data_IF_255340081235
#
_entry.id   IF_255340081235
#
_cell.length_a   1.000
_cell.length_b   1.000
_cell.length_c   1.000
_cell.angle_alpha   90.00
_cell.angle_beta   90.00
_cell.angle_gamma   90.00
#
_symmetry.space_group_name_H-M   'P 1'
#
loop_
_entity.id
_entity.type
_entity.pdbx_description
1 polymer ?
#
# COMPACT_ATOMS: atom_id res chain seq x y z
N UNK A 1 -61.50 -47.21 18.80
CA UNK A 1 -61.85 -46.18 18.48
C UNK A 1 -61.77 -45.21 19.74
N UNK A 2 -61.93 -45.79 20.87
CA UNK A 2 -61.89 -44.81 22.04
C UNK A 2 -60.06 -43.77 22.46
N UNK A 3 -59.48 -45.02 21.99
CA UNK A 3 -57.92 -44.20 21.81
C UNK A 3 -57.64 -42.90 20.90
N UNK A 4 -58.22 -43.05 20.06
CA UNK A 4 -57.52 -41.20 19.13
C UNK A 4 -59.07 -40.50 19.82
N UNK A 5 -60.00 -40.48 20.74
CA UNK A 5 -60.80 -39.76 21.26
C UNK A 5 -59.97 -39.22 22.19
N UNK A 6 -59.32 -39.75 23.13
CA UNK A 6 -58.47 -40.00 24.33
C UNK A 6 -56.95 -38.96 24.17
N UNK A 7 -56.47 -39.33 22.71
CA UNK A 7 -55.38 -38.49 22.47
C UNK A 7 -56.05 -37.37 21.77
N UNK A 8 -57.41 -36.84 21.43
CA UNK A 8 -57.69 -35.50 20.77
C UNK A 8 -58.04 -34.64 22.36
N UNK A 9 -58.67 -35.17 23.50
CA UNK A 9 -58.73 -34.98 24.36
C UNK A 9 -57.59 -34.09 25.05
N UNK A 10 -56.70 -34.67 25.16
CA UNK A 10 -55.50 -34.28 26.10
C UNK A 10 -54.76 -33.47 25.14
N UNK A 11 -54.66 -33.52 23.75
CA UNK A 11 -54.46 -32.22 23.08
C UNK A 11 -55.03 -30.84 23.06
N UNK A 12 -56.32 -30.71 23.31
CA UNK A 12 -57.20 -29.78 23.41
C UNK A 12 -56.81 -29.05 24.92
N UNK A 13 -57.29 -29.41 26.01
CA UNK A 13 -56.59 -29.50 27.11
C UNK A 13 -55.13 -28.88 27.30
N UNK A 14 -53.85 -29.29 26.44
CA UNK A 14 -53.11 -28.81 26.48
C UNK A 14 -53.15 -27.43 25.71
N UNK A 15 -53.63 -27.47 24.86
CA UNK A 15 -53.48 -25.73 23.73
C UNK A 15 -54.22 -24.73 24.91
N UNK A 16 -55.20 -25.11 25.36
CA UNK A 16 -55.69 -24.65 26.26
C UNK A 16 -55.56 -23.90 27.74
N UNK A 17 -54.42 -25.04 28.03
CA UNK A 17 -53.51 -24.55 29.41
C UNK A 17 -52.33 -23.64 29.02
N UNK A 18 -52.11 -24.00 27.70
CA UNK A 18 -50.78 -23.33 26.89
C UNK A 18 -51.28 -21.77 26.49
N UNK A 19 -52.57 -21.30 26.43
CA UNK A 19 -52.80 -20.32 25.98
C UNK A 19 -53.24 -19.39 27.22
N UNK A 20 -54.15 -19.78 28.24
CA UNK A 20 -54.08 -19.48 29.70
C UNK A 20 -52.51 -19.19 30.52
N UNK A 21 -51.72 -19.83 30.14
CA UNK A 21 -50.62 -19.69 31.00
C UNK A 21 -49.39 -18.51 30.07
N UNK A 22 -49.40 -18.71 28.77
CA UNK A 22 -48.87 -17.55 28.23
C UNK A 22 -49.73 -16.65 27.44
N UNK A 23 -50.69 -16.48 27.95
CA UNK A 23 -51.82 -15.14 27.37
C UNK A 23 -51.11 -14.45 26.63
N UNK A 24 -50.54 -14.31 25.42
CA UNK A 24 -49.70 -13.39 24.52
C UNK A 24 -51.19 -13.27 23.49
N UNK A 25 -51.91 -12.28 23.48
CA UNK A 25 -53.07 -11.44 22.51
C UNK A 25 -52.06 -11.82 21.67
N UNK A 26 -53.52 -12.57 20.52
CA UNK A 26 -52.57 -12.44 18.53
C UNK A 26 -51.75 -11.10 17.99
N UNK A 27 -52.31 -9.76 18.70
CA UNK A 27 -51.44 -8.75 18.73
C UNK A 27 -49.95 -8.49 19.24
N UNK A 28 -49.89 -9.13 20.73
CA UNK A 28 -48.59 -9.07 21.24
C UNK A 28 -47.29 -10.48 20.98
N UNK A 29 -48.02 -11.30 19.61
CA UNK A 29 -47.52 -12.10 19.17
C UNK A 29 -46.64 -11.52 17.65
N UNK A 30 -47.93 -11.53 17.02
CA UNK A 30 -47.88 -10.02 15.70
C UNK A 30 -46.53 -8.61 16.07
N UNK A 31 -47.17 -8.15 17.04
CA UNK A 31 -45.81 -7.28 17.64
C UNK A 31 -44.33 -7.95 17.42
N UNK A 32 -44.23 -8.52 18.04
CA UNK A 32 -42.63 -9.44 18.78
C UNK A 32 -42.28 -9.62 17.41
N UNK A 33 -43.70 -10.50 16.57
CA UNK A 33 -42.78 -10.55 15.12
C UNK A 33 -42.61 -9.51 14.13
N UNK A 34 -42.78 -8.60 14.33
CA UNK A 34 -42.45 -7.15 13.37
C UNK A 34 -41.26 -6.50 14.13
N UNK A 35 -41.02 -6.45 15.50
CA UNK A 35 -40.16 -5.68 16.01
C UNK A 35 -38.73 -6.69 15.98
N UNK A 36 -38.70 -8.08 15.68
CA UNK A 36 -37.78 -8.98 15.33
C UNK A 36 -37.60 -8.76 13.89
N UNK A 37 -38.04 -8.68 13.25
CA UNK A 37 -37.85 -8.48 11.45
C UNK A 37 -37.34 -7.22 11.51
N UNK A 38 -37.71 -6.13 12.21
CA UNK A 38 -37.14 -4.95 12.12
C UNK A 38 -35.90 -4.98 12.37
N UNK A 39 -35.32 -5.96 13.72
CA UNK A 39 -34.64 -6.41 14.45
C UNK A 39 -33.66 -6.75 13.43
N UNK A 40 -33.61 -7.61 12.69
CA UNK A 40 -32.86 -8.37 11.74
C UNK A 40 -32.38 -7.47 10.92
N UNK A 41 -33.34 -6.95 10.29
CA UNK A 41 -32.88 -6.03 8.92
C UNK A 41 -32.15 -4.73 9.50
N UNK A 42 -32.13 -4.57 10.70
CA UNK A 42 -31.40 -3.54 11.23
C UNK A 42 -29.60 -4.03 11.31
N UNK A 43 -30.01 -5.34 12.03
CA UNK A 43 -28.69 -6.23 12.11
C UNK A 43 -28.27 -6.63 10.79
N UNK A 44 -28.64 -6.74 9.83
CA UNK A 44 -28.01 -7.17 8.59
C UNK A 44 -27.43 -5.72 7.58
N UNK A 45 -27.96 -4.81 7.70
CA UNK A 45 -27.73 -3.24 7.96
C UNK A 45 -26.49 -2.82 8.14
N UNK A 46 -26.46 -3.02 9.63
CA UNK A 46 -25.25 -2.61 10.25
C UNK A 46 -24.30 -3.49 9.82
N UNK A 47 -24.43 -4.69 9.63
CA UNK A 47 -23.22 -5.96 9.35
C UNK A 47 -22.81 -5.57 7.75
N UNK A 48 -23.68 -5.33 6.68
CA UNK A 48 -23.13 -4.66 5.68
C UNK A 48 -22.55 -3.32 5.44
N UNK A 49 -23.04 -2.36 6.14
CA UNK A 49 -22.46 -1.14 6.70
C UNK A 49 -20.91 -1.31 7.05
N UNK A 50 -20.28 -2.39 7.94
CA UNK A 50 -19.40 -2.22 8.66
C UNK A 50 -18.65 -3.23 8.19
N UNK A 51 -18.87 -4.03 7.21
CA UNK A 51 -18.00 -4.62 5.87
C UNK A 51 -17.71 -3.59 5.13
N UNK A 52 -18.56 -2.50 4.78
CA UNK A 52 -17.91 -1.39 3.67
C UNK A 52 -17.05 -0.30 4.52
N UNK A 53 -17.40 0.31 6.07
CA UNK A 53 -16.53 0.69 6.41
C UNK A 53 -14.96 0.27 6.60
N UNK A 54 -14.85 -1.57 7.01
CA UNK A 54 -13.61 -1.82 6.78
C UNK A 54 -12.72 -2.29 5.77
N UNK A 55 -13.27 -2.23 4.41
CA UNK A 55 -13.28 -1.98 2.87
C UNK A 55 -12.40 -0.89 2.95
N UNK A 56 -13.01 0.18 3.25
CA UNK A 56 -12.74 1.65 3.03
C UNK A 56 -11.35 1.85 3.98
N UNK A 57 -11.17 1.40 4.99
CA UNK A 57 -10.08 1.42 6.01
C UNK A 57 -9.02 0.94 5.79
N UNK A 58 -9.28 -0.45 4.93
CA UNK A 58 -8.49 -0.77 4.36
C UNK A 58 -7.43 0.21 3.21
N UNK A 59 -8.61 0.36 2.25
CA UNK A 59 -8.19 1.17 1.26
C UNK A 59 -7.32 2.34 1.88
N UNK A 60 -7.74 3.03 2.40
CA UNK A 60 -7.35 4.58 2.72
C UNK A 60 -5.67 4.12 3.62
N UNK A 61 -5.42 3.09 4.74
CA UNK A 61 -4.19 2.16 5.25
C UNK A 61 -3.02 2.24 4.01
N UNK A 62 -3.69 1.62 2.87
CA UNK A 62 -3.06 1.09 1.81
C UNK A 62 -2.45 2.11 0.91
N UNK A 63 -3.32 3.32 1.20
CA UNK A 63 -2.85 4.52 0.22
C UNK A 63 -1.94 5.18 1.67
N UNK A 64 -2.01 5.51 2.68
CA UNK A 64 -1.15 6.24 3.59
C UNK A 64 -0.16 5.19 3.43
N UNK A 65 -0.08 3.64 3.26
CA UNK A 65 1.43 3.46 3.70
C UNK A 65 2.20 3.40 2.53
N UNK A 66 1.48 3.48 1.04
CA UNK A 66 2.01 3.99 -0.20
C UNK A 66 2.93 5.49 -0.22
N UNK A 67 2.26 6.35 0.41
CA UNK A 67 2.26 7.54 0.77
C UNK A 67 3.78 8.16 1.94
N UNK A 68 3.58 6.90 2.83
CA UNK A 68 4.70 7.33 3.82
C UNK A 68 5.98 6.80 3.12
N UNK A 69 5.99 5.08 2.20
CA UNK A 69 7.01 5.27 1.89
C UNK A 69 7.17 5.75 0.58
N UNK A 70 7.13 6.90 -0.13
CA UNK A 70 7.19 7.73 -1.06
C UNK A 70 7.87 8.65 -0.84
N UNK A 71 7.21 9.53 0.52
CA UNK A 71 8.18 10.40 1.21
C UNK A 71 8.97 9.81 2.17
N UNK A 72 9.56 8.77 2.46
CA UNK A 72 10.65 8.57 3.49
C UNK A 72 11.82 8.08 2.22
N UNK A 73 11.56 7.50 0.78
CA UNK A 73 12.38 7.67 -0.50
C UNK A 73 12.47 8.87 -0.39
N UNK A 74 11.76 10.21 -0.79
CA UNK A 74 12.37 11.73 -0.99
C UNK A 74 13.25 12.00 0.11
N UNK A 75 12.90 11.34 0.99
CA UNK A 75 14.04 12.00 2.43
C UNK A 75 15.15 11.04 2.41
N UNK A 76 15.50 9.89 2.12
CA UNK A 76 16.38 9.64 2.17
C UNK A 76 17.02 10.01 0.65
N UNK A 77 16.75 10.16 0.18
CA UNK A 77 17.57 10.62 -1.79
C UNK A 77 18.26 12.28 -1.51
N UNK A 78 17.01 13.14 -0.66
CA UNK A 78 17.01 14.11 0.05
C UNK A 78 18.52 14.45 0.76
N UNK A 79 18.91 13.73 1.72
CA UNK A 79 19.99 14.01 2.66
C UNK A 79 20.80 13.34 1.80
N UNK A 80 20.88 12.08 0.74
CA UNK A 80 21.67 11.83 -0.45
C UNK A 80 22.47 12.61 -1.08
N UNK A 81 21.48 13.68 -1.50
CA UNK A 81 22.02 14.80 -2.34
C UNK A 81 22.23 15.77 -1.94
N UNK A 82 22.03 16.03 -0.54
CA UNK A 82 22.65 17.62 0.68
C UNK A 82 23.97 16.75 0.48
N UNK A 83 24.24 15.30 1.42
CA UNK A 83 25.71 14.77 1.53
C UNK A 83 26.63 15.34 0.12
N UNK A 84 25.84 14.20 -0.91
CA UNK A 84 27.02 14.67 -2.20
C UNK A 84 27.22 16.17 -2.66
N UNK A 85 26.05 17.31 -2.41
CA UNK A 85 26.62 18.51 -2.86
C UNK A 85 27.21 19.05 -1.98
N UNK A 86 27.49 18.93 -0.61
CA UNK A 86 28.32 19.31 0.54
C UNK A 86 29.63 18.49 0.32
N UNK A 87 29.82 17.53 -0.21
CA UNK A 87 31.27 16.58 -0.76
C UNK A 87 31.67 17.29 -1.83
N UNK A 88 30.84 18.08 -2.96
CA UNK A 88 31.30 18.47 -4.11
C UNK A 88 31.51 20.13 -4.33
N UNK A 89 31.02 20.92 -2.76
CA UNK A 89 31.20 22.17 -2.68
C UNK A 89 32.56 22.56 -1.72
N UNK A 90 33.00 21.02 -0.76
CA UNK A 90 33.67 21.02 -0.22
C UNK A 90 35.40 20.32 -0.72
N UNK A 91 36.27 21.15 -1.69
CA UNK A 91 37.18 20.50 -2.47
C UNK A 91 38.61 19.84 -1.53
N UNK A 92 38.56 20.35 -0.34
CA UNK A 92 39.60 19.84 0.36
C UNK A 92 39.09 18.88 0.92
N UNK A 93 38.42 18.51 1.47
CA UNK A 93 37.29 17.21 2.22
C UNK A 93 37.15 16.08 1.20
N UNK A 94 37.15 16.74 -0.12
CA UNK A 94 37.19 15.91 -1.92
C UNK A 94 38.36 14.99 -1.96
N UNK A 95 39.49 15.62 -1.62
CA UNK A 95 40.75 15.85 -1.91
C UNK A 95 41.24 14.82 -0.72
N UNK A 96 41.26 15.18 0.37
CA UNK A 96 41.73 13.85 1.35
C UNK A 96 40.82 12.33 1.36
N UNK A 97 38.99 12.43 0.86
CA UNK A 97 38.33 11.25 0.86
C UNK A 97 38.97 10.68 -0.59
N UNK A 98 39.19 10.98 -1.97
CA UNK A 98 39.77 10.66 -2.95
C UNK A 98 41.35 10.05 -2.92
N UNK A 99 42.11 10.97 -1.66
CA UNK A 99 43.16 10.26 -1.28
C UNK A 99 43.02 9.32 -0.25
N UNK A 100 42.41 8.91 0.22
CA UNK A 100 41.93 7.75 1.07
C UNK A 100 41.30 6.71 0.40
N UNK A 101 40.85 6.96 -0.68
CA UNK A 101 40.47 5.85 -1.48
C UNK A 101 41.39 5.35 -2.78
N UNK A 102 42.39 5.81 -2.69
CA UNK A 102 43.66 5.96 -3.41
C UNK A 102 42.86 5.84 -4.80
N UNK A 103 42.49 6.87 -4.88
CA UNK A 103 42.00 7.10 -6.12
C UNK A 103 42.24 8.89 -6.70
N UNK A 104 42.49 9.09 -8.12
CA UNK A 104 42.52 10.66 -8.10
C UNK A 104 41.01 11.31 -8.38
N UNK A 105 41.41 12.81 -7.92
CA UNK A 105 39.89 13.48 -7.23
C UNK A 105 39.10 13.44 -8.81
N UNK A 106 39.21 13.94 -9.80
CA UNK A 106 38.66 13.56 -11.10
C UNK A 106 38.14 12.73 -11.21
N UNK A 107 38.00 10.80 -10.70
CA UNK A 107 37.60 9.79 -10.93
C UNK A 107 36.44 10.04 -9.73
N UNK A 108 37.23 10.54 -8.40
CA UNK A 108 36.18 10.53 -7.52
C UNK A 108 34.89 11.21 -7.14
N UNK A 109 34.99 12.40 -8.46
CA UNK A 109 33.83 13.53 -8.57
C UNK A 109 32.85 12.92 -9.94
N UNK A 110 33.30 12.01 -10.73
CA UNK A 110 32.84 11.22 -11.54
C UNK A 110 31.71 10.19 -11.09
N UNK A 111 32.44 9.62 -9.95
CA UNK A 111 31.69 8.52 -9.67
C UNK A 111 30.69 8.75 -8.08
N UNK A 112 30.67 9.88 -7.69
CA UNK A 112 29.98 11.00 -6.73
C UNK A 112 28.76 11.49 -8.24
N UNK A 113 29.04 11.53 -8.55
CA UNK A 113 27.95 12.20 -9.57
C UNK A 113 27.11 11.14 -10.41
N UNK A 114 28.04 10.04 -10.88
CA UNK A 114 27.13 8.77 -11.70
C UNK A 114 26.38 8.63 -10.72
N UNK A 115 26.92 8.23 -9.43
CA UNK A 115 25.91 7.47 -7.81
C UNK A 115 24.76 8.23 -7.80
N UNK A 116 25.21 9.41 -7.78
CA UNK A 116 24.20 10.77 -7.17
C UNK A 116 22.85 10.55 -8.50
N UNK A 117 23.05 10.37 -10.39
CA UNK A 117 22.32 10.64 -10.87
C UNK A 117 22.00 8.93 -11.07
N UNK A 118 22.50 7.42 -10.72
CA UNK A 118 21.93 6.50 -10.76
C UNK A 118 20.37 6.57 -9.48
N UNK A 119 20.74 7.08 -8.53
CA UNK A 119 20.02 7.47 -7.57
C UNK A 119 18.75 8.22 -7.88
N UNK A 120 19.16 9.44 -8.31
CA UNK A 120 17.82 10.11 -8.69
C UNK A 120 17.10 9.29 -9.87
N UNK A 121 17.57 8.41 -10.30
CA UNK A 121 16.74 7.14 -11.78
C UNK A 121 16.14 6.70 -10.78
N UNK A 122 16.36 5.83 -9.50
CA UNK A 122 15.94 4.86 -9.19
C UNK A 122 14.97 5.65 -7.82
N UNK A 123 14.86 6.94 -7.86
CA UNK A 123 13.63 7.86 -6.89
C UNK A 123 12.79 8.00 -7.96
N UNK A 124 12.82 8.10 -9.33
CA UNK A 124 11.95 8.44 -10.37
C UNK A 124 10.74 7.42 -10.65
N UNK A 125 12.07 6.16 -10.52
CA UNK A 125 11.09 4.73 -10.79
C UNK A 125 10.51 4.55 -9.39
N UNK A 126 10.69 4.91 -8.75
CA UNK A 126 9.87 4.55 -7.06
C UNK A 126 8.89 4.92 -6.88
N UNK A 127 8.62 6.85 -7.30
CA UNK A 127 7.48 7.43 -7.54
C UNK A 127 6.67 6.89 -8.67
N UNK A 128 7.00 6.41 -10.03
CA UNK A 128 5.96 6.19 -10.62
C UNK A 128 5.72 4.49 -10.07
N UNK A 129 6.12 3.55 -9.82
CA UNK A 129 5.37 2.29 -9.28
C UNK A 129 5.08 2.59 -8.23
N UNK A 130 4.64 4.07 -7.49
CA UNK A 130 3.94 4.27 -6.11
C UNK A 130 2.96 4.84 -6.86
N UNK A 131 3.11 5.11 -8.20
CA UNK A 131 1.29 5.92 -8.97
C UNK A 131 1.27 6.93 -8.67
N UNK A 132 2.42 8.12 -8.28
CA UNK A 132 2.32 9.20 -7.45
C UNK A 132 2.70 10.55 -8.77
N UNK A 133 3.17 9.43 -10.13
CA UNK A 133 3.51 10.09 -11.13
C UNK A 133 2.70 10.12 -12.39
N UNK A 134 2.72 11.49 -13.05
CA UNK A 134 1.60 11.52 -14.35
C UNK A 134 2.58 10.18 -15.87
N UNK A 135 1.34 9.55 -16.48
CA UNK A 135 2.22 8.61 -17.10
C UNK A 135 3.11 9.58 -18.23
N UNK A 136 2.26 10.37 -18.75
CA UNK A 136 2.59 11.89 -19.61
C UNK A 136 4.14 12.15 -19.73
N UNK A 137 4.24 12.14 -17.81
CA UNK A 137 5.62 12.14 -17.63
C UNK A 137 6.68 11.23 -17.12
N UNK A 138 6.13 10.27 -16.84
CA UNK A 138 7.01 8.86 -16.69
C UNK A 138 7.47 8.80 -17.86
N UNK A 139 6.70 8.59 -19.59
CA UNK A 139 7.13 8.46 -20.44
C UNK A 139 8.91 9.40 -20.86
N UNK A 140 8.05 10.60 -20.57
CA UNK A 140 9.34 11.90 -20.69
C UNK A 140 10.57 11.14 -19.85
N UNK A 141 10.53 11.06 -19.26
CA UNK A 141 11.26 10.67 -17.93
C UNK A 141 12.14 9.60 -18.08
N UNK A 142 11.30 8.56 -18.80
CA UNK A 142 12.64 7.32 -19.24
C UNK A 142 13.35 8.12 -20.79
N UNK A 143 12.69 8.40 -21.60
CA UNK A 143 13.62 9.37 -22.10
C UNK A 143 14.90 9.76 -21.73
N UNK A 144 14.71 10.65 -21.24
CA UNK A 144 15.82 11.40 -20.05
C UNK A 144 16.60 10.44 -19.54
N UNK A 145 16.35 9.61 -18.77
CA UNK A 145 17.16 7.99 -18.41
C UNK A 145 18.09 7.28 -19.79
N UNK A 146 17.03 7.03 -20.78
CA UNK A 146 17.95 6.46 -21.85
C UNK A 146 19.34 7.15 -22.05
N UNK A 147 19.07 8.59 -22.09
CA UNK A 147 19.54 9.58 -22.95
C UNK A 147 21.14 9.87 -21.61
N UNK A 148 20.80 9.56 -20.32
CA UNK A 148 21.70 9.99 -19.30
C UNK A 148 22.02 8.53 -18.76
N UNK A 149 22.27 7.60 -19.19
CA UNK A 149 22.75 5.94 -19.12
C UNK A 149 23.88 5.96 -20.42
N UNK A 150 23.32 6.45 -21.33
CA UNK A 150 24.63 6.40 -22.04
C UNK A 150 25.95 7.50 -22.12
N UNK A 151 25.76 8.40 -21.03
CA UNK A 151 26.86 8.81 -20.41
C UNK A 151 27.77 7.33 -20.12
N UNK A 152 29.41 7.06 -20.35
CA UNK A 152 30.18 6.49 -20.23
C UNK A 152 30.33 6.47 -18.64
N UNK A 153 30.43 7.51 -17.77
CA UNK A 153 30.21 8.11 -16.29
C UNK A 153 29.60 7.38 -16.03
N UNK A 154 28.51 6.98 -16.00
CA UNK A 154 27.11 6.34 -15.37
C UNK A 154 26.99 5.51 -15.89
N UNK A 155 27.18 4.41 -17.01
CA UNK A 155 26.96 3.20 -17.31
C UNK A 155 28.17 2.56 -16.58
N UNK A 156 29.71 3.19 -16.84
CA UNK A 156 30.62 2.49 -15.95
C UNK A 156 30.05 2.29 -14.44
N UNK A 157 29.43 3.31 -13.85
CA UNK A 157 29.42 3.13 -12.43
C UNK A 157 28.15 2.25 -12.26
N UNK A 158 27.33 2.34 -12.96
CA UNK A 158 26.47 1.36 -12.65
C UNK A 158 26.53 -0.17 -13.26
N UNK A 159 27.43 -0.60 -13.86
CA UNK A 159 28.17 -1.58 -13.92
C UNK A 159 28.56 -1.84 -11.85
N UNK A 160 29.38 -1.29 -11.50
CA UNK A 160 29.94 -1.32 -10.11
C UNK A 160 28.76 -1.44 -9.24
N UNK A 161 27.80 -0.98 -9.37
CA UNK A 161 26.43 -0.67 -7.77
C UNK A 161 25.64 -1.22 -8.33
N UNK A 162 24.88 -2.01 -9.31
CA UNK A 162 23.79 -2.03 -10.23
C UNK A 162 23.43 -3.29 -8.59
N UNK A 163 24.01 -4.27 -8.22
CA UNK A 163 23.94 -5.30 -7.20
C UNK A 163 23.49 -4.44 -6.28
N UNK A 164 23.59 -3.38 -5.86
CA UNK A 164 23.50 -2.75 -4.52
C UNK A 164 21.90 -2.08 -4.88
N UNK A 165 21.22 -2.29 -5.85
CA UNK A 165 19.82 -1.82 -5.95
C UNK A 165 18.99 -2.66 -5.90
N UNK A 166 17.13 -2.70 -5.51
CA UNK A 166 16.67 -3.56 -5.81
C UNK A 166 16.86 -4.06 -7.38
N UNK A 167 16.11 -5.96 -7.31
CA UNK A 167 16.55 -6.67 -8.11
C UNK A 167 15.06 -5.95 -9.35
N UNK A 168 13.89 -5.36 -9.50
CA UNK A 168 12.97 -4.77 -9.73
C UNK A 168 13.44 -3.56 -10.54
N UNK A 169 14.41 -2.37 -9.65
CA UNK A 169 14.93 -1.77 -10.88
C UNK A 169 16.12 -1.68 -11.56
N UNK A 170 16.76 -2.84 -10.97
CA UNK A 170 17.96 -3.51 -12.29
C UNK A 170 17.48 -3.82 -13.07
N UNK A 171 16.23 -4.65 -13.45
CA UNK A 171 15.26 -5.10 -14.18
C UNK A 171 14.93 -4.14 -15.15
N UNK A 172 14.64 -3.36 -14.46
CA UNK A 172 13.74 -1.76 -15.40
C UNK A 172 15.00 -0.96 -16.41
N UNK A 173 16.14 -0.55 -15.59
CA UNK A 173 17.27 -0.52 -15.92
C UNK A 173 17.71 -0.77 -17.58
N UNK A 174 17.43 -2.34 -16.82
CA UNK A 174 18.60 -3.86 -18.08
C UNK A 174 17.29 -3.66 -19.40
N UNK A 175 15.87 -3.78 -19.14
CA UNK A 175 14.57 -4.06 -20.46
C UNK A 175 14.19 -2.61 -21.08
N UNK A 176 14.43 -1.60 -20.40
CA UNK A 176 14.00 -0.58 -20.53
C UNK A 176 14.97 0.81 -20.80
N UNK A 177 15.91 1.03 -20.58
CA UNK A 177 16.50 2.18 -20.13
C UNK A 177 18.36 1.65 -21.07
N UNK A 178 18.66 0.80 -21.03
CA UNK A 178 20.24 -0.04 -21.42
C UNK A 178 19.67 -0.81 -23.04
#
# INVERSE_FOLDING_TARGET
>A
MLYIIERGLKKKNYIQRFNEKYGLTLLETTFIAIFTAIYTIGTFLLWWTTKKSVELTRYELQQLRDQLQSETFQEIIRSHRDVYSFLLSHEKLSQELAKGAGIKIDEFYRQIVGTFLINHASLLFHLNKYKTMDPDQWENTIVDMKEMFQWPIIRKRWDQVSHLHPKIFQKFIKDNIL
#
